data_IF_234802937540
#
_entry.id   IF_234802937540
#
_cell.length_a   1.000
_cell.length_b   1.000
_cell.length_c   1.000
_cell.angle_alpha   90.00
_cell.angle_beta   90.00
_cell.angle_gamma   90.00
#
_symmetry.space_group_name_H-M   'P 1'
#
loop_
_entity.id
_entity.type
_entity.pdbx_description
1 polymer ?
#
# COMPACT_ATOMS: atom_id res chain seq x y z
N UNK A 1 17.44 -0.96 -25.31
CA UNK A 1 17.02 -1.04 -23.77
C UNK A 1 15.51 -0.82 -24.18
N UNK A 2 15.26 -1.94 -23.64
CA UNK A 2 13.46 -2.27 -23.29
C UNK A 2 12.70 -1.32 -22.21
N UNK A 3 11.88 -0.89 -22.03
CA UNK A 3 11.70 0.20 -21.09
C UNK A 3 11.49 -0.80 -20.02
N UNK A 4 11.96 -0.75 -18.91
CA UNK A 4 11.74 -1.55 -17.65
C UNK A 4 10.20 -1.33 -17.03
N UNK A 5 9.08 -2.31 -16.80
CA UNK A 5 8.02 -1.84 -16.43
C UNK A 5 8.25 -2.17 -15.19
N UNK A 6 8.16 -0.90 -14.31
CA UNK A 6 7.84 0.07 -12.93
C UNK A 6 7.25 -0.95 -12.04
N UNK A 7 6.26 -1.93 -12.78
CA UNK A 7 5.31 -2.79 -11.62
C UNK A 7 6.02 -4.56 -11.39
N UNK A 8 6.94 -4.40 -12.40
CA UNK A 8 7.71 -5.64 -12.30
C UNK A 8 8.66 -5.96 -11.06
N UNK A 9 8.51 -7.11 -10.34
CA UNK A 9 10.01 -7.16 -9.25
C UNK A 9 10.53 -7.97 -9.47
N UNK A 10 11.54 -7.06 -9.96
CA UNK A 10 12.97 -7.69 -10.41
C UNK A 10 14.10 -7.35 -9.35
N UNK A 11 14.00 -6.60 -8.77
CA UNK A 11 14.96 -5.78 -7.17
C UNK A 11 14.89 -6.90 -6.39
N UNK A 12 15.96 -7.60 -5.84
CA UNK A 12 16.25 -8.32 -4.07
C UNK A 12 16.33 -7.08 -3.45
N UNK A 13 15.82 -7.44 -2.22
CA UNK A 13 15.91 -6.65 -0.73
C UNK A 13 17.61 -5.90 -0.49
N UNK A 14 18.21 -6.59 -0.92
CA UNK A 14 19.46 -6.00 0.20
C UNK A 14 20.20 -4.79 -1.04
N UNK A 15 19.65 -5.12 -2.63
CA UNK A 15 19.58 -4.07 -3.90
C UNK A 15 19.07 -2.77 -3.26
N UNK A 16 17.39 -3.13 -2.78
CA UNK A 16 16.43 -1.97 -2.57
C UNK A 16 16.82 -1.20 -1.44
N UNK A 17 17.36 -2.13 -0.45
CA UNK A 17 17.87 -1.44 1.07
C UNK A 17 19.49 -0.23 0.91
N UNK A 18 20.74 -1.03 0.05
CA UNK A 18 21.58 -0.14 -0.42
C UNK A 18 20.95 0.75 -1.28
N UNK A 19 19.93 1.42 -2.31
CA UNK A 19 19.78 1.91 -3.29
C UNK A 19 18.73 3.34 -2.31
N UNK A 20 17.82 2.67 -1.45
CA UNK A 20 17.32 3.55 -0.09
C UNK A 20 17.64 3.88 0.86
N UNK A 21 19.34 3.17 1.17
CA UNK A 21 19.57 3.57 2.49
C UNK A 21 18.98 3.49 3.54
N UNK A 22 18.20 2.62 3.55
CA UNK A 22 18.09 1.40 4.58
C UNK A 22 17.99 0.29 4.93
N UNK A 23 18.03 -0.34 6.50
CA UNK A 23 18.23 -1.95 6.46
C UNK A 23 17.15 -2.81 5.76
N UNK A 24 17.95 -4.06 5.52
CA UNK A 24 16.71 -5.01 5.08
C UNK A 24 15.98 -5.44 6.07
N UNK A 25 16.35 -5.13 7.78
CA UNK A 25 14.94 -5.31 8.66
C UNK A 25 13.79 -4.61 8.88
N UNK A 26 14.50 -3.09 8.07
CA UNK A 26 13.55 -2.08 8.17
C UNK A 26 12.46 -2.46 6.95
N UNK A 27 13.14 -2.81 5.92
CA UNK A 27 11.65 -2.71 4.82
C UNK A 27 11.27 -4.70 4.91
N UNK A 28 11.44 -5.02 5.96
CA UNK A 28 10.97 -6.40 6.32
C UNK A 28 9.88 -6.07 7.57
N UNK A 29 9.99 -4.86 7.92
CA UNK A 29 9.21 -4.61 9.40
C UNK A 29 8.42 -3.83 8.49
N UNK A 30 8.39 -2.99 7.29
CA UNK A 30 7.61 -2.39 6.78
C UNK A 30 6.56 -3.18 6.35
N UNK A 31 7.08 -4.84 5.70
CA UNK A 31 6.16 -5.39 5.53
C UNK A 31 5.17 -6.01 6.58
N UNK A 32 6.12 -6.13 7.61
CA UNK A 32 4.99 -7.13 8.74
C UNK A 32 4.04 -6.12 9.27
N UNK A 33 4.30 -4.74 9.28
CA UNK A 33 3.35 -3.77 9.65
C UNK A 33 2.42 -3.39 8.66
N UNK A 34 2.36 -4.08 6.94
CA UNK A 34 1.37 -4.30 6.34
C UNK A 34 1.30 -2.52 5.37
N UNK A 35 2.81 -2.12 5.31
CA UNK A 35 3.02 -0.76 4.69
C UNK A 35 3.00 -1.57 2.62
N UNK A 36 4.02 -2.38 2.52
CA UNK A 36 4.50 -2.80 1.67
C UNK A 36 3.82 -4.03 1.45
N UNK A 37 3.54 -4.36 -0.12
CA UNK A 37 3.27 -6.09 -0.31
C UNK A 37 4.41 -6.64 -1.23
N UNK A 38 6.05 -7.10 -0.77
CA UNK A 38 6.75 -7.34 -1.81
C UNK A 38 6.08 -8.72 -2.64
N UNK A 39 6.78 -8.81 -3.61
CA UNK A 39 6.93 -10.37 -4.80
C UNK A 39 7.33 -11.12 -3.68
N UNK A 40 7.04 -12.43 -3.60
CA UNK A 40 7.84 -13.40 -2.98
C UNK A 40 7.97 -14.71 -4.02
N UNK A 41 9.09 -15.21 -3.97
CA UNK A 41 9.46 -16.32 -5.16
C UNK A 41 9.52 -17.87 -4.41
N UNK A 42 8.96 -18.76 -4.75
CA UNK A 42 8.62 -20.08 -4.48
C UNK A 42 10.21 -20.40 -3.43
N UNK A 43 11.24 -19.61 -3.47
CA UNK A 43 12.15 -19.95 -2.60
C UNK A 43 12.39 -18.96 -1.18
N UNK A 44 10.78 -17.90 -0.91
CA UNK A 44 11.06 -17.28 -0.13
C UNK A 44 11.73 -15.89 -0.53
N UNK A 45 12.69 -15.76 -1.47
CA UNK A 45 13.34 -14.36 -2.10
C UNK A 45 12.48 -13.51 -2.08
N UNK A 46 12.59 -12.15 -1.47
CA UNK A 46 11.72 -10.96 -2.11
C UNK A 46 12.33 -10.38 -3.07
N UNK A 47 11.45 -9.83 -3.68
CA UNK A 47 11.57 -8.79 -4.81
C UNK A 47 10.59 -7.89 -5.28
N UNK A 48 10.99 -6.73 -5.40
CA UNK A 48 10.82 -5.50 -5.53
C UNK A 48 10.39 -4.88 -6.59
N UNK A 49 9.34 -4.11 -6.95
CA UNK A 49 9.28 -3.46 -8.49
C UNK A 49 10.10 -1.55 -8.09
N UNK A 50 10.10 -1.09 -9.36
CA UNK A 50 10.54 0.19 -8.48
C UNK A 50 9.16 1.50 -8.37
N UNK A 51 8.11 1.07 -8.47
CA UNK A 51 6.99 1.01 -7.62
C UNK A 51 6.77 0.66 -6.03
N UNK A 52 7.16 -0.20 -6.11
CA UNK A 52 7.86 -0.84 -4.31
C UNK A 52 8.33 0.23 -3.96
N UNK A 53 10.00 0.18 -4.40
CA UNK A 53 10.68 1.16 -3.83
C UNK A 53 10.70 2.72 -3.63
N UNK A 54 9.33 3.53 -4.38
CA UNK A 54 8.66 4.45 -4.81
C UNK A 54 8.37 4.53 -3.45
N UNK A 55 7.35 3.66 -3.03
CA UNK A 55 6.56 3.33 -1.98
C UNK A 55 7.60 3.36 -0.40
N UNK A 56 8.38 2.41 -0.56
CA UNK A 56 9.48 2.24 0.53
C UNK A 56 9.92 3.67 1.23
N UNK A 57 10.38 4.54 0.33
CA UNK A 57 11.32 5.78 0.28
C UNK A 57 10.35 6.56 0.80
N UNK A 58 9.18 6.67 0.29
CA UNK A 58 7.47 7.63 0.55
C UNK A 58 7.67 7.45 2.28
N UNK A 59 7.45 6.19 2.52
CA UNK A 59 7.17 5.66 3.72
C UNK A 59 8.66 6.29 4.94
N UNK A 60 9.65 6.27 4.05
CA UNK A 60 11.04 6.63 4.84
C UNK A 60 10.74 7.96 5.22
N UNK A 61 10.55 8.89 4.06
CA UNK A 61 10.51 10.26 4.47
C UNK A 61 9.41 10.37 4.77
N UNK A 62 7.95 10.35 5.15
CA UNK A 62 7.11 10.18 6.26
C UNK A 62 7.43 10.22 7.99
N UNK A 63 8.21 9.23 8.19
CA UNK A 63 8.69 8.92 9.40
C UNK A 63 9.93 9.90 9.58
N UNK A 64 10.65 10.31 8.68
CA UNK A 64 11.51 10.89 8.69
C UNK A 64 11.66 12.54 8.89
N UNK A 65 10.78 13.01 8.31
CA UNK A 65 10.69 14.87 7.91
C UNK A 65 9.30 14.46 8.67
N UNK A 66 8.15 14.13 8.57
CA UNK A 66 6.83 14.07 9.30
C UNK A 66 6.74 13.75 10.64
N UNK A 67 7.45 12.74 10.97
CA UNK A 67 7.44 12.15 12.30
C UNK A 67 6.26 11.45 12.41
N UNK A 68 5.58 10.90 11.50
CA UNK A 68 4.46 10.22 11.46
C UNK A 68 4.64 8.76 11.87
N UNK A 69 4.33 8.53 12.94
CA UNK A 69 4.44 6.44 13.29
C UNK A 69 3.88 5.70 12.36
N UNK A 70 4.82 4.33 12.32
CA UNK A 70 3.95 3.56 11.70
C UNK A 70 2.71 3.11 11.51
N UNK A 71 2.44 3.50 12.59
CA UNK A 71 1.02 3.45 13.24
C UNK A 71 0.28 4.05 12.63
N UNK A 72 0.55 4.85 12.71
CA UNK A 72 0.05 6.60 11.62
C UNK A 72 -0.46 6.66 10.59
N UNK A 73 0.84 5.71 10.16
CA UNK A 73 0.97 5.62 8.20
C UNK A 73 -0.25 4.58 8.01
N UNK A 74 0.21 3.42 8.93
CA UNK A 74 -1.11 2.27 8.74
C UNK A 74 -2.47 2.58 8.50
N UNK A 75 -2.60 3.44 9.83
CA UNK A 75 -4.26 4.19 9.75
C UNK A 75 -4.76 5.25 8.28
N UNK A 76 -3.59 6.04 7.99
CA UNK A 76 -3.50 6.51 7.13
C UNK A 76 -3.76 5.86 5.27
N UNK A 77 -3.57 4.97 5.12
CA UNK A 77 -3.55 3.63 4.62
C UNK A 77 -5.54 3.05 4.60
N UNK A 78 -5.79 3.32 5.63
CA UNK A 78 -6.74 2.65 5.84
C UNK A 78 -8.16 3.45 5.30
N UNK A 79 -7.26 4.79 4.91
CA UNK A 79 -8.41 6.04 4.73
C UNK A 79 -8.55 6.16 3.27
N UNK A 80 -7.81 5.09 2.30
CA UNK A 80 -8.17 4.43 1.16
C UNK A 80 -9.18 4.63 0.94
N UNK A 81 -10.18 5.44 -0.19
CA UNK A 81 -11.62 5.46 -0.85
C UNK A 81 -11.90 3.64 -1.66
N UNK A 82 -11.37 2.95 -1.07
CA UNK A 82 -11.36 1.45 -2.19
C UNK A 82 -13.05 0.93 -2.24
N UNK A 83 -14.03 1.64 -1.67
CA UNK A 83 -15.55 1.36 -2.66
C UNK A 83 -15.32 2.48 -3.52
N UNK A 84 -15.01 3.61 -3.75
CA UNK A 84 -14.75 4.45 -4.96
C UNK A 84 -13.68 3.77 -5.96
N UNK A 85 -12.84 3.81 -5.96
CA UNK A 85 -11.77 2.95 -6.73
C UNK A 85 -12.27 1.93 -7.35
N UNK A 86 -13.24 1.24 -6.41
CA UNK A 86 -13.46 -0.18 -7.20
C UNK A 86 -14.59 -0.28 -7.50
N UNK A 87 -15.29 1.13 -7.57
CA UNK A 87 -17.16 0.90 -8.01
C UNK A 87 -17.83 -0.11 -6.84
N UNK A 88 -17.96 -0.20 -5.44
CA UNK A 88 -18.47 -1.15 -5.03
C UNK A 88 -19.56 -0.79 -4.89
N UNK A 89 -20.55 -2.14 -4.76
CA UNK A 89 -22.10 -1.54 -4.30
C UNK A 89 -22.05 -1.48 -2.85
N UNK A 90 -23.35 -0.72 -2.47
CA UNK A 90 -23.28 -0.10 -1.04
C UNK A 90 -23.81 -1.17 -0.68
N UNK A 91 -24.32 -2.38 -0.49
CA UNK A 91 -24.82 -3.88 0.08
C UNK A 91 -23.27 -4.41 0.55
N UNK A 92 -22.35 -4.29 -0.22
CA UNK A 92 -21.23 -4.97 0.08
C UNK A 92 -19.74 -3.87 0.62
N UNK A 93 -20.55 -2.66 0.55
CA UNK A 93 -19.63 -1.97 0.98
C UNK A 93 -19.68 -2.15 2.57
N UNK A 94 -21.02 -1.96 2.75
CA UNK A 94 -21.36 -1.46 4.55
C UNK A 94 -21.00 -2.72 4.97
N UNK A 95 -20.79 -4.22 4.53
CA UNK A 95 -20.38 -5.15 5.43
C UNK A 95 -18.97 -5.12 5.30
N UNK A 96 -18.23 -4.30 4.54
CA UNK A 96 -16.71 -4.74 4.59
C UNK A 96 -16.44 -4.46 5.63
N UNK A 97 -14.96 -4.83 6.06
CA UNK A 97 -14.50 -4.67 7.06
C UNK A 97 -13.42 -4.03 6.68
N UNK A 98 -12.74 -3.78 5.01
CA UNK A 98 -12.11 -2.77 4.75
C UNK A 98 -13.11 -1.29 5.08
N UNK A 99 -13.93 -0.93 4.95
CA UNK A 99 -14.89 -0.30 5.03
C UNK A 99 -15.32 0.38 5.95
N UNK A 100 -15.59 -0.31 6.92
CA UNK A 100 -15.50 0.01 8.50
C UNK A 100 -14.65 -0.04 9.83
N UNK A 101 -13.26 -0.68 9.43
CA UNK A 101 -12.15 -0.64 10.30
C UNK A 101 -11.44 0.53 9.29
N UNK A 102 -11.27 1.74 10.70
CA UNK A 102 -9.99 2.62 10.50
C UNK A 102 -8.40 2.50 10.40
N UNK A 103 -8.17 1.20 11.07
CA UNK A 103 -6.94 1.18 11.87
C UNK A 103 -6.13 0.12 10.54
N UNK A 104 -6.66 -0.61 10.09
CA UNK A 104 -6.19 -1.33 8.67
C UNK A 104 -6.35 -1.10 7.13
N UNK A 105 -5.11 -1.05 6.38
CA UNK A 105 -6.00 -1.14 5.01
C UNK A 105 -6.13 -2.11 4.51
N UNK A 106 -7.51 -2.26 3.20
CA UNK A 106 -8.11 -3.11 2.95
C UNK A 106 -6.81 -4.39 2.68
N UNK A 107 -6.03 -4.56 2.66
CA UNK A 107 -5.09 -5.42 2.04
C UNK A 107 -4.31 -6.33 3.33
N UNK A 108 -4.48 -5.92 4.44
CA UNK A 108 -5.01 -6.59 5.66
C UNK A 108 -5.78 -7.15 6.16
N UNK A 109 -7.11 -7.33 5.62
CA UNK A 109 -8.16 -7.76 5.86
C UNK A 109 -8.01 -9.12 5.20
N UNK A 110 -7.35 -9.17 4.15
CA UNK A 110 -7.91 -10.48 3.44
C UNK A 110 -8.57 -11.26 3.30
N UNK A 111 -8.47 -12.21 4.56
CA UNK A 111 -9.45 -13.38 4.65
C UNK A 111 -11.18 -13.09 4.58
N UNK A 112 -11.39 -11.73 4.98
CA UNK A 112 -12.80 -10.98 5.34
C UNK A 112 -13.09 -9.94 4.59
N UNK A 113 -12.45 -9.84 3.38
CA UNK A 113 -12.84 -8.92 2.35
C UNK A 113 -13.87 -9.65 1.25
N UNK A 114 -14.98 -8.24 0.95
CA UNK A 114 -16.36 -9.30 -0.06
C UNK A 114 -16.36 -8.60 -1.13
N UNK A 115 -16.97 -9.72 -1.87
CA UNK A 115 -17.23 -9.11 -2.97
C UNK A 115 -15.75 -9.28 -4.45
N UNK A 116 -15.76 -9.28 -5.01
CA UNK A 116 -14.60 -8.99 -5.69
C UNK A 116 -12.94 -9.20 -5.49
N UNK A 117 -13.26 -8.41 -4.14
CA UNK A 117 -11.93 -8.40 -3.16
C UNK A 117 -11.41 -9.60 -2.30
N UNK A 118 -12.20 -10.62 -2.61
CA UNK A 118 -11.80 -11.83 -1.40
C UNK A 118 -10.90 -12.91 -2.60
N UNK A 119 -10.74 -12.51 -3.29
CA UNK A 119 -9.90 -13.80 -4.30
C UNK A 119 -8.90 -13.05 -4.62
N UNK A 120 -8.37 -11.69 -5.14
CA UNK A 120 -7.77 -11.19 -5.50
C UNK A 120 -6.72 -10.68 -4.93
N UNK A 121 -5.25 -10.47 -5.71
CA UNK A 121 -3.71 -10.40 -4.96
C UNK A 121 -3.92 -9.06 -4.46
N UNK A 122 -3.91 -8.94 -3.98
CA UNK A 122 -3.63 -7.42 -3.40
C UNK A 122 -2.44 -6.64 -3.75
N UNK A 123 -1.34 -7.42 -4.05
CA UNK A 123 -0.54 -6.32 -4.72
C UNK A 123 -0.55 -5.50 -6.48
N UNK A 124 -1.64 -6.65 -7.12
CA UNK A 124 -2.28 -6.14 -8.83
C UNK A 124 -3.24 -5.67 -7.99
N UNK A 125 -4.03 -5.06 -7.07
CA UNK A 125 -4.97 -4.57 -7.09
C UNK A 125 -4.47 -3.18 -7.39
N UNK A 126 -5.87 -2.71 -7.86
CA UNK A 126 -5.82 -0.88 -8.21
C UNK A 126 -5.82 -0.24 -6.96
N UNK A 127 -6.27 -0.74 -5.51
CA UNK A 127 -6.16 0.48 -4.19
C UNK A 127 -4.84 -0.05 -4.26
N UNK A 128 -4.47 -1.19 -3.66
CA UNK A 128 -2.80 -0.95 -3.48
C UNK A 128 -2.14 -0.26 -4.29
N UNK A 129 -2.28 -0.20 -5.48
CA UNK A 129 -1.65 0.10 -6.94
C UNK A 129 -1.73 2.22 -6.88
N UNK A 130 -2.65 2.65 -6.02
CA UNK A 130 -3.46 4.29 -6.52
C UNK A 130 -2.42 4.94 -5.89
N UNK A 131 -1.88 4.32 -4.87
CA UNK A 131 -0.76 5.41 -4.14
C UNK A 131 0.94 5.45 -4.47
N UNK A 132 1.21 5.93 -5.60
CA UNK A 132 2.51 6.04 -5.98
C UNK A 132 3.80 6.50 -5.45
N UNK A 133 3.15 8.02 -4.70
CA UNK A 133 4.25 8.63 -3.99
C UNK A 133 3.44 9.26 -2.74
N UNK A 134 4.10 9.72 -1.99
CA UNK A 134 3.64 10.60 -0.73
C UNK A 134 2.74 11.90 -0.82
N UNK A 135 3.01 12.91 -2.27
CA UNK A 135 2.02 13.63 -2.99
C UNK A 135 0.57 13.03 -3.12
N UNK A 136 0.77 12.09 -3.67
CA UNK A 136 -0.57 11.27 -3.82
C UNK A 136 -1.46 11.09 -3.22
N UNK A 137 -0.93 10.39 -2.23
CA UNK A 137 -1.36 10.20 -0.75
C UNK A 137 -2.12 11.62 -0.26
N UNK A 138 -1.59 12.30 0.02
CA UNK A 138 -1.95 13.49 0.66
C UNK A 138 -3.26 14.19 -0.59
N UNK A 139 -3.09 14.18 -1.85
CA UNK A 139 -4.21 14.89 -2.92
C UNK A 139 -5.17 13.93 -2.56
N UNK A 140 -5.20 12.71 -2.82
CA UNK A 140 -6.35 11.47 -2.18
C UNK A 140 -7.27 12.06 -1.03
N UNK A 141 -6.52 11.90 -0.09
CA UNK A 141 -6.98 12.35 0.96
C UNK A 141 -7.82 13.67 1.26
N UNK A 142 -6.84 14.75 0.13
CA UNK A 142 -8.28 15.99 0.28
C UNK A 142 -9.01 15.78 -0.79
N UNK A 143 -8.96 15.41 -2.04
CA UNK A 143 -9.87 14.85 -2.90
C UNK A 143 -11.05 14.11 -2.17
N UNK A 144 -11.23 13.58 -1.23
CA UNK A 144 -11.78 12.70 -0.28
C UNK A 144 -12.26 12.80 1.05
N UNK A 145 -12.05 13.52 1.83
CA UNK A 145 -11.88 14.04 2.73
C UNK A 145 -12.12 15.28 2.92
N UNK A 146 -12.09 16.21 1.65
CA UNK A 146 -12.46 17.27 1.77
C UNK A 146 -13.48 17.45 1.45
N UNK A 147 -13.73 16.92 0.36
CA UNK A 147 -15.19 16.73 0.13
C UNK A 147 -16.81 16.17 0.62
N UNK A 148 -16.41 15.91 1.62
CA UNK A 148 -17.63 15.13 2.61
C UNK A 148 -17.77 16.23 3.45
N UNK A 149 -17.18 17.65 3.55
CA UNK A 149 -18.10 18.99 3.87
C UNK A 149 -18.76 19.93 2.78
N UNK A 150 -19.40 19.53 1.68
CA UNK A 150 -20.43 20.18 1.30
C UNK A 150 -22.15 19.66 0.96
#
# INVERSE_FOLDING_TARGET
MKPINKKEPIFPIGIVAQRLGISESTIRMYEREGLIIPYKKESGHRLFSERDMERIECIKKTIAEKKISIAGIRRLLALIPCWEIKNCPIEIRNECPAYVDYEKPCWLHKVNLKGDCATNECRECEVYNSIKSCDELKELLKKYLVSSQV
#
